data_IF_063120967439
#
_entry.id   IF_063120967439
#
_cell.length_a   1.000
_cell.length_b   1.000
_cell.length_c   1.000
_cell.angle_alpha   90.00
_cell.angle_beta   90.00
_cell.angle_gamma   90.00
#
_symmetry.space_group_name_H-M   'P 1'
#
loop_
_entity.id
_entity.type
_entity.pdbx_description
1 polymer ?
#
# COMPACT_ATOMS: atom_id res chain seq x y z
N UNK A 1 13.05 -4.17 -20.06
CA UNK A 1 13.62 -4.66 -18.57
C UNK A 1 15.30 -4.68 -19.15
N UNK A 2 15.92 -4.37 -18.26
CA UNK A 2 17.70 -4.33 -18.47
C UNK A 2 17.84 -5.92 -17.84
N UNK A 3 17.82 -6.69 -18.85
CA UNK A 3 18.07 -8.00 -18.28
C UNK A 3 16.69 -9.47 -18.09
N UNK A 4 16.36 -10.55 -18.69
CA UNK A 4 15.50 -11.28 -18.34
C UNK A 4 16.40 -12.38 -17.10
N UNK A 5 17.64 -12.15 -16.40
CA UNK A 5 18.19 -12.49 -14.80
C UNK A 5 17.79 -12.20 -14.07
N UNK A 6 16.44 -10.79 -13.88
CA UNK A 6 16.37 -10.53 -12.40
C UNK A 6 15.38 -11.07 -11.58
N UNK A 7 14.59 -11.49 -11.83
CA UNK A 7 13.22 -12.03 -11.27
C UNK A 7 13.49 -13.27 -10.46
N UNK A 8 13.96 -13.95 -9.91
CA UNK A 8 13.89 -14.89 -8.89
C UNK A 8 12.47 -15.73 -9.13
N UNK A 9 12.92 -17.02 -9.22
CA UNK A 9 12.15 -17.95 -9.63
C UNK A 9 10.77 -18.10 -8.33
N UNK A 10 10.70 -17.84 -7.56
CA UNK A 10 9.93 -17.99 -6.30
C UNK A 10 9.14 -16.66 -6.07
N UNK A 11 9.17 -15.75 -7.15
CA UNK A 11 9.26 -13.73 -6.75
C UNK A 11 7.38 -13.61 -6.63
N UNK A 12 6.81 -15.15 -7.16
CA UNK A 12 5.24 -15.11 -7.21
C UNK A 12 4.61 -15.22 -5.36
N UNK A 13 5.41 -16.30 -5.18
CA UNK A 13 4.90 -16.73 -3.74
C UNK A 13 5.44 -15.67 -2.50
N UNK A 14 7.49 -14.99 -3.03
CA UNK A 14 7.47 -13.99 -2.05
C UNK A 14 6.62 -12.92 -1.53
N UNK A 15 5.51 -12.58 -3.03
CA UNK A 15 4.76 -11.52 -2.70
C UNK A 15 3.84 -11.78 -2.22
N UNK A 16 2.95 -12.97 -2.30
CA UNK A 16 1.78 -13.70 -1.86
C UNK A 16 2.39 -13.30 0.04
N UNK A 17 3.39 -14.33 0.35
CA UNK A 17 3.93 -14.32 1.66
C UNK A 17 3.94 -12.46 2.10
N UNK A 18 4.40 -11.54 1.75
CA UNK A 18 4.75 -10.44 1.90
C UNK A 18 3.19 -9.79 2.37
N UNK A 19 2.41 -9.88 0.93
CA UNK A 19 1.35 -9.13 1.56
C UNK A 19 0.27 -10.26 2.59
N UNK A 20 0.36 -11.26 2.83
CA UNK A 20 -0.36 -12.28 3.65
C UNK A 20 0.17 -11.33 4.98
N UNK A 21 1.16 -11.32 5.17
CA UNK A 21 1.86 -11.08 6.46
C UNK A 21 1.70 -9.49 6.83
N UNK A 22 1.67 -8.30 5.50
CA UNK A 22 0.89 -7.11 5.61
C UNK A 22 -0.11 -6.88 5.82
N UNK A 23 -1.59 -7.81 5.40
CA UNK A 23 -2.55 -7.77 5.56
C UNK A 23 -2.96 -8.24 7.58
N UNK A 24 -2.16 -9.51 7.64
CA UNK A 24 -2.72 -9.52 9.27
C UNK A 24 -2.04 -9.10 10.13
N UNK A 25 -1.14 -7.81 9.91
CA UNK A 25 -0.84 -6.79 10.93
C UNK A 25 -1.34 -5.15 10.41
N UNK A 26 -2.12 -5.50 9.64
CA UNK A 26 -2.49 -3.98 9.24
C UNK A 26 -3.81 -3.53 10.18
N UNK A 27 -4.78 -4.39 10.80
CA UNK A 27 -5.44 -3.96 11.90
C UNK A 27 -4.68 -3.88 13.18
N UNK A 28 -4.18 -4.17 13.50
CA UNK A 28 -3.10 -4.35 14.98
C UNK A 28 -2.44 -3.02 14.62
N UNK A 29 -1.87 -2.61 13.82
CA UNK A 29 -0.84 -1.57 13.51
C UNK A 29 -2.20 0.06 13.42
N UNK A 30 -3.30 -0.24 12.73
CA UNK A 30 -4.41 0.77 12.80
C UNK A 30 -4.58 1.12 14.37
N UNK A 31 -4.81 -0.13 15.33
CA UNK A 31 -5.56 0.21 16.52
C UNK A 31 -4.46 0.24 17.50
N UNK A 32 -3.11 0.31 17.12
CA UNK A 32 -2.00 0.82 18.37
C UNK A 32 -1.75 2.42 17.67
N UNK A 33 -2.46 2.63 16.34
CA UNK A 33 -2.37 4.02 16.17
C UNK A 33 -3.11 4.79 16.54
N UNK A 34 -4.59 4.76 16.81
CA UNK A 34 -5.75 4.95 17.55
C UNK A 34 -5.35 5.09 19.40
N UNK A 35 -4.92 3.64 19.33
CA UNK A 35 -4.25 3.89 21.10
C UNK A 35 -3.10 5.13 21.43
N UNK A 36 -1.69 4.85 20.63
CA UNK A 36 -1.19 6.13 20.79
C UNK A 36 -1.72 7.56 20.57
N UNK A 37 -2.74 7.78 19.91
CA UNK A 37 -3.27 9.45 19.83
C UNK A 37 -4.27 9.60 20.21
N UNK A 38 -4.94 8.71 21.34
CA UNK A 38 -5.58 9.17 22.63
C UNK A 38 -7.29 9.82 21.80
N UNK A 39 -7.85 10.60 22.65
CA UNK A 39 -8.95 11.35 22.87
C UNK A 39 -8.69 12.62 21.64
N UNK A 40 -9.57 12.74 20.95
CA UNK A 40 -10.96 12.15 20.03
C UNK A 40 -10.77 11.03 19.28
N UNK A 41 -9.34 10.36 18.85
CA UNK A 41 -9.20 9.49 17.94
C UNK A 41 -9.88 7.97 18.35
N UNK A 42 -9.77 7.86 19.16
CA UNK A 42 -10.34 6.66 20.01
C UNK A 42 -11.74 6.40 19.92
N UNK A 43 -12.45 7.46 20.43
CA UNK A 43 -14.13 7.33 20.68
C UNK A 43 -14.42 7.76 19.32
N UNK A 44 -13.91 8.68 18.50
CA UNK A 44 -14.80 9.18 17.07
C UNK A 44 -13.81 8.65 15.74
N UNK A 45 -13.48 7.05 15.89
CA UNK A 45 -12.86 6.76 15.26
C UNK A 45 -13.19 6.75 13.80
N UNK A 46 -14.55 6.68 13.33
CA UNK A 46 -15.27 6.83 11.87
C UNK A 46 -15.69 8.16 11.45
N UNK A 47 -15.63 9.36 11.99
CA UNK A 47 -15.84 10.49 11.68
C UNK A 47 -14.06 10.76 11.45
N UNK A 48 -13.27 10.35 12.43
CA UNK A 48 -12.24 10.95 12.15
C UNK A 48 -10.83 10.52 10.72
N UNK A 49 -11.03 9.10 11.04
CA UNK A 49 -10.24 8.91 10.33
C UNK A 49 -11.41 8.02 9.45
N UNK A 50 -12.56 8.70 8.88
CA UNK A 50 -13.04 8.14 7.73
C UNK A 50 -12.26 8.44 6.06
N UNK A 51 -11.70 7.53 5.72
CA UNK A 51 -11.02 6.84 4.41
C UNK A 51 -11.05 8.01 3.02
N UNK A 52 -12.57 8.06 3.16
CA UNK A 52 -12.97 9.09 1.82
C UNK A 52 -12.34 9.97 1.19
N UNK A 53 -11.47 11.15 1.85
CA UNK A 53 -10.71 11.70 1.45
C UNK A 53 -9.75 11.36 1.22
N UNK A 54 -9.08 10.07 1.49
CA UNK A 54 -7.98 9.78 0.88
C UNK A 54 -7.45 9.09 -0.29
N UNK A 55 -7.06 9.60 -1.49
CA UNK A 55 -6.55 9.22 -2.63
C UNK A 55 -5.84 7.80 -2.68
N UNK A 56 -6.29 6.96 -2.91
CA UNK A 56 -5.04 5.80 -3.21
C UNK A 56 -5.23 5.77 -4.87
N UNK A 57 -4.37 5.86 -5.84
CA UNK A 57 -4.46 5.48 -6.85
C UNK A 57 -5.34 4.13 -7.52
N UNK A 58 -6.14 4.42 -8.83
CA UNK A 58 -7.02 3.26 -8.90
C UNK A 58 -5.52 2.53 -9.72
N UNK A 59 -6.01 1.34 -9.57
CA UNK A 59 -4.39 0.81 -10.86
C UNK A 59 -4.94 0.97 -12.11
N UNK A 60 -4.00 1.22 -12.99
CA UNK A 60 -4.34 1.77 -14.68
C UNK A 60 -2.67 1.81 -14.74
N UNK A 61 -2.56 0.49 -16.13
CA UNK A 61 -1.72 0.38 -16.76
C UNK A 61 -1.73 1.13 -17.99
N UNK A 62 -1.16 2.04 -18.19
CA UNK A 62 -0.25 3.01 -19.50
C UNK A 62 0.84 2.54 -20.14
N UNK A 63 0.90 2.48 -21.24
CA UNK A 63 2.52 2.36 -21.91
C UNK A 63 3.50 4.12 -21.78
N UNK A 64 3.88 4.33 -20.88
CA UNK A 64 4.88 5.88 -20.88
C UNK A 64 4.48 6.72 -19.71
N UNK A 65 5.88 7.00 -18.88
CA UNK A 65 5.70 8.16 -18.16
C UNK A 65 7.06 7.84 -17.32
N UNK A 66 8.00 9.23 -17.15
CA UNK A 66 8.84 9.32 -16.46
C UNK A 66 9.28 8.60 -14.65
N UNK A 67 10.79 8.60 -14.36
CA UNK A 67 11.10 7.97 -13.32
C UNK A 67 11.29 8.94 -12.07
N UNK A 68 10.75 8.51 -10.84
CA UNK A 68 10.85 9.29 -9.73
C UNK A 68 11.65 7.76 -8.89
N UNK A 69 12.58 7.73 -8.27
CA UNK A 69 13.02 5.82 -7.49
C UNK A 69 12.32 6.74 -6.31
N UNK A 70 11.88 5.54 -5.70
CA UNK A 70 11.33 5.31 -3.77
C UNK A 70 12.16 4.20 -2.88
N UNK A 71 13.13 4.59 -1.90
CA UNK A 71 14.23 3.78 -1.84
C UNK A 71 13.46 2.39 -0.58
N UNK A 72 12.44 2.29 0.19
CA UNK A 72 11.77 1.81 1.18
C UNK A 72 11.16 0.76 1.48
N UNK A 73 9.95 0.78 -0.33
CA UNK A 73 9.14 -0.36 -0.47
C UNK A 73 10.13 -1.40 -1.20
N UNK A 74 11.37 -0.86 -1.82
CA UNK A 74 12.37 -1.94 -3.14
C UNK A 74 11.64 -3.15 -2.92
N UNK A 75 11.93 -4.02 -1.73
CA UNK A 75 11.24 -5.31 -1.95
C UNK A 75 10.05 -6.11 -2.75
N UNK A 76 9.01 -5.48 -1.91
CA UNK A 76 7.51 -5.75 -2.94
C UNK A 76 7.10 -4.99 -4.10
N UNK A 77 7.81 -3.47 -4.06
CA UNK A 77 7.64 -3.60 -5.40
C UNK A 77 8.29 -3.93 -5.97
N UNK A 78 9.82 -4.33 -6.10
CA UNK A 78 10.93 -4.94 -6.94
C UNK A 78 10.29 -6.14 -7.52
N UNK A 79 9.66 -7.27 -6.37
CA UNK A 79 8.79 -8.48 -6.97
C UNK A 79 7.71 -7.68 -7.70
N UNK A 80 7.06 -6.78 -7.61
CA UNK A 80 5.49 -6.49 -8.61
C UNK A 80 6.35 -6.27 -9.72
N UNK A 81 7.16 -5.46 -9.82
CA UNK A 81 7.78 -4.63 -11.33
C UNK A 81 8.73 -5.97 -11.96
N UNK A 82 9.13 -6.77 -11.03
CA UNK A 82 9.48 -7.72 -12.42
C UNK A 82 8.54 -8.97 -12.48
N UNK A 83 7.35 -9.13 -11.77
CA UNK A 83 6.12 -9.93 -12.35
C UNK A 83 5.58 -8.88 -13.32
N UNK A 84 5.27 -8.05 -13.09
CA UNK A 84 4.46 -6.65 -14.28
C UNK A 84 5.89 -6.56 -15.42
N UNK A 85 6.94 -7.27 -15.39
CA UNK A 85 7.92 -7.13 -16.81
C UNK A 85 7.89 -8.57 -17.27
N UNK A 86 8.17 -9.94 -16.54
CA UNK A 86 8.00 -10.96 -17.25
C UNK A 86 6.37 -11.37 -18.35
N UNK A 87 5.33 -11.18 -17.10
CA UNK A 87 4.48 -11.53 -17.39
C UNK A 87 3.53 -10.67 -18.59
N UNK A 88 4.26 -9.03 -18.45
CA UNK A 88 2.47 -8.76 -18.97
C UNK A 88 4.06 -8.25 -20.40
N UNK A 89 5.69 -7.39 -20.10
CA UNK A 89 6.34 -6.34 -20.58
C UNK A 89 6.44 -5.41 -20.22
N UNK A 90 5.57 -5.01 -19.07
CA UNK A 90 5.69 -3.82 -18.75
C UNK A 90 7.13 -3.02 -18.10
N UNK A 91 7.55 -2.07 -18.61
CA UNK A 91 9.10 -1.71 -18.40
C UNK A 91 8.74 -0.69 -17.23
N UNK A 92 8.04 0.05 -16.97
CA UNK A 92 7.67 1.22 -16.08
C UNK A 92 6.21 1.52 -15.78
N UNK A 93 6.44 1.79 -14.15
CA UNK A 93 5.08 2.05 -13.48
C UNK A 93 5.17 3.36 -12.94
N UNK A 94 3.79 4.00 -13.08
CA UNK A 94 3.79 5.35 -12.98
C UNK A 94 3.36 5.21 -11.36
N UNK A 95 3.93 6.42 -10.30
CA UNK A 95 4.23 6.09 -9.08
C UNK A 95 3.17 7.30 -8.60
N UNK A 96 2.50 7.54 -8.02
CA UNK A 96 1.44 8.49 -7.44
C UNK A 96 1.59 8.57 -6.30
N UNK A 97 2.45 10.02 -5.75
CA UNK A 97 2.38 10.18 -4.30
C UNK A 97 1.43 10.59 -3.45
N UNK A 98 1.02 10.15 -2.44
CA UNK A 98 0.03 10.73 -1.39
C UNK A 98 0.38 12.78 -0.99
N UNK A 99 -0.49 13.21 -0.36
CA UNK A 99 -1.07 14.60 -0.52
C UNK A 99 0.32 14.66 0.68
N UNK A 100 0.94 15.88 0.25
CA UNK A 100 2.08 16.28 1.74
C UNK A 100 1.16 17.16 2.23
N UNK A 101 1.30 16.15 3.87
CA UNK A 101 0.94 16.83 5.30
C UNK A 101 1.51 18.23 5.60
N UNK A 102 2.61 19.09 5.03
CA UNK A 102 3.91 19.94 5.20
C UNK A 102 2.41 21.40 5.37
N UNK A 103 2.29 22.03 6.42
CA UNK A 103 1.67 22.90 6.69
C UNK A 103 0.58 22.73 7.28
N UNK A 104 -0.08 22.01 7.39
CA UNK A 104 -1.08 21.38 8.38
C UNK A 104 -0.88 21.37 10.21
N UNK A 105 -1.34 21.61 10.47
CA UNK A 105 -1.94 21.65 11.88
C UNK A 105 -1.47 20.55 12.47
N UNK A 106 -0.90 19.99 13.80
CA UNK A 106 -0.22 18.79 14.30
C UNK A 106 -2.06 17.89 14.54
N UNK A 107 -2.94 18.29 14.51
CA UNK A 107 -4.32 17.65 14.55
C UNK A 107 -4.61 17.12 13.40
N UNK A 108 -4.33 17.68 12.27
CA UNK A 108 -4.93 17.88 10.72
C UNK A 108 -3.30 16.56 10.29
N UNK A 109 -2.59 16.68 10.63
CA UNK A 109 -1.56 14.99 10.30
C UNK A 109 -1.88 13.94 11.45
N UNK A 110 -2.25 14.19 12.39
CA UNK A 110 -2.96 13.05 12.81
C UNK A 110 -4.11 12.28 12.34
N UNK A 111 -4.72 13.49 12.39
CA UNK A 111 -6.15 12.90 11.39
C UNK A 111 -5.93 12.06 9.93
N UNK A 112 -4.87 12.91 9.27
CA UNK A 112 -4.45 12.61 7.95
C UNK A 112 -3.53 11.11 7.86
N UNK A 113 -2.75 10.31 9.04
CA UNK A 113 -2.41 9.86 9.00
C UNK A 113 -3.23 8.55 9.64
N UNK A 114 -4.48 8.72 10.68
CA UNK A 114 -5.43 8.02 10.85
C UNK A 114 -6.17 7.35 9.68
N UNK A 115 -6.51 7.99 8.59
CA UNK A 115 -6.99 8.26 6.92
C UNK A 115 -6.37 7.40 6.58
N UNK A 116 -4.97 7.13 6.49
CA UNK A 116 -4.47 6.59 5.48
C UNK A 116 -3.83 5.38 5.95
N UNK A 117 -4.17 4.99 7.67
CA UNK A 117 -3.82 3.68 7.93
C UNK A 117 -5.23 3.15 7.62
N UNK A 118 -6.81 3.92 8.10
CA UNK A 118 -7.90 3.17 7.59
C UNK A 118 -8.25 2.53 6.46
N UNK A 119 -7.47 2.98 5.69
CA UNK A 119 -7.66 3.43 3.85
C UNK A 119 -6.60 1.94 3.28
N UNK A 120 -5.58 1.99 4.17
CA UNK A 120 -4.44 0.68 4.13
C UNK A 120 -4.84 -0.43 4.17
N UNK A 121 -5.85 -0.64 6.09
CA UNK A 121 -6.03 -1.61 6.07
C UNK A 121 -7.17 -2.59 4.95
N UNK A 122 -8.35 -1.42 4.01
CA UNK A 122 -9.32 -1.67 3.37
C UNK A 122 -8.12 -2.50 1.75
N UNK A 123 -7.37 -1.66 1.43
CA UNK A 123 -6.70 -2.22 0.75
C UNK A 123 -5.80 -3.17 0.30
N UNK A 124 -5.48 -3.76 1.62
CA UNK A 124 -4.70 -4.83 2.27
C UNK A 124 -5.17 -5.71 2.39
N UNK A 125 -6.63 -5.74 2.65
CA UNK A 125 -7.41 -7.01 2.44
C UNK A 125 -7.92 -7.10 1.26
N UNK A 126 -8.61 -6.45 0.40
CA UNK A 126 -8.59 -6.45 -0.84
C UNK A 126 -7.34 -7.31 -1.74
N UNK A 127 -6.86 -6.74 -1.50
CA UNK A 127 -4.97 -7.40 -2.49
C UNK A 127 -5.21 -8.91 -1.89
N UNK A 128 -5.21 -8.60 -0.71
CA UNK A 128 -4.71 -10.22 -0.29
C UNK A 128 -5.79 -11.35 -0.72
N UNK A 129 -7.17 -11.12 -0.99
CA UNK A 129 -8.31 -11.89 -1.30
C UNK A 129 -8.00 -12.14 -3.02
N UNK A 130 -7.48 -10.94 -3.74
CA UNK A 130 -6.61 -11.42 -4.77
C UNK A 130 -5.95 -12.14 -5.17
N UNK A 131 -4.50 -12.08 -4.01
CA UNK A 131 -3.41 -12.75 -4.38
C UNK A 131 -3.05 -14.30 -3.55
N UNK A 132 -4.25 -14.32 -2.48
CA UNK A 132 -4.04 -15.70 -1.50
C UNK A 132 -5.49 -16.25 -2.02
N UNK A 133 -6.14 -17.11 -2.63
CA UNK A 133 -7.02 -16.98 -3.15
C UNK A 133 -7.42 -18.00 -2.06
N UNK A 134 -6.54 -19.17 -1.57
CA UNK A 134 -6.93 -20.44 -0.68
C UNK A 134 -7.01 -19.92 0.39
N UNK A 135 -6.76 -18.90 0.78
CA UNK A 135 -7.33 -18.22 2.22
C UNK A 135 -8.84 -17.04 2.47
N UNK A 136 -9.70 -17.07 1.15
CA UNK A 136 -11.13 -17.07 1.33
C UNK A 136 -11.52 -18.26 2.38
N UNK A 137 -12.54 -17.69 3.20
CA UNK A 137 -13.20 -18.69 4.36
C UNK A 137 -13.80 -19.71 3.70
#
# INVERSE_FOLDING_TARGET
>A
CPGHGLCRSNVQEQTRRQVALLNATAQDLFSLYLKCQGEPFSSETDKLCNPGGVFFPAFRVNRTSDRKEARTTRGLISNLTCLLCKNYNVFQVDVSYGESSKGKSAFKKKQQGCQVLRKYVQVIAQAARVLLPHLSP
#
